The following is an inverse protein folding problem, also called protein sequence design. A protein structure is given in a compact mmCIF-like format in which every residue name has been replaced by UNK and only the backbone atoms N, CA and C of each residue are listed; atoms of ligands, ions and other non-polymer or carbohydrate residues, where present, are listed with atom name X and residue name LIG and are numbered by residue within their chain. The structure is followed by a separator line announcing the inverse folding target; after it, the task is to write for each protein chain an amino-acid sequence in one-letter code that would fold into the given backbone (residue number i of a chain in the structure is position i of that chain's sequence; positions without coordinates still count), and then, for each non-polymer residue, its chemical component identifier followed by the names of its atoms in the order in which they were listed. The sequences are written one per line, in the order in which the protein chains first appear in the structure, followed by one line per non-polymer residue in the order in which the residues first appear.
data_IF_604041506030
#
_entry.id   IF_604041506030
#
_cell.length_a   1.000
_cell.length_b   1.000
_cell.length_c   1.000
_cell.angle_alpha   90.00
_cell.angle_beta   90.00
_cell.angle_gamma   90.00
#
_symmetry.space_group_name_H-M   'P 1'
#
loop_
_entity.id
_entity.type
_entity.pdbx_description
1 polymer ?
#
# COMPACT_ATOMS: atom_id res chain seq x y z
N UNK A 1 -35.42 32.00 -7.07
CA UNK A 1 -36.41 30.51 -7.81
C UNK A 1 -36.20 29.43 -7.89
N UNK A 2 -36.40 28.14 -7.22
CA UNK A 2 -35.97 26.73 -7.91
C UNK A 2 -35.67 26.54 -9.34
N UNK A 3 -34.48 26.19 -9.50
CA UNK A 3 -33.85 25.82 -10.98
C UNK A 3 -35.21 24.39 -11.09
N UNK A 4 -35.80 24.65 -12.41
CA UNK A 4 -36.56 22.93 -13.02
C UNK A 4 -35.99 22.10 -12.48
N UNK A 5 -36.36 21.04 -12.36
CA UNK A 5 -35.87 19.74 -12.32
C UNK A 5 -35.01 19.49 -13.68
N UNK A 6 -34.88 20.34 -14.76
CA UNK A 6 -34.70 19.88 -16.02
C UNK A 6 -33.39 20.33 -17.12
N UNK A 7 -31.92 20.35 -16.54
CA UNK A 7 -30.85 21.34 -16.89
C UNK A 7 -29.72 20.46 -16.72
N UNK A 8 -29.98 19.17 -16.19
CA UNK A 8 -28.28 18.57 -16.39
C UNK A 8 -28.16 17.52 -17.09
N UNK A 9 -27.35 17.61 -17.65
CA UNK A 9 -26.74 16.61 -18.64
C UNK A 9 -26.84 15.40 -18.63
N UNK A 10 -27.58 14.44 -18.97
CA UNK A 10 -27.37 12.69 -18.46
C UNK A 10 -25.80 12.46 -18.35
N UNK A 11 -25.98 11.53 -17.49
CA UNK A 11 -24.16 11.47 -17.22
C UNK A 11 -23.70 10.20 -17.99
N UNK A 12 -24.93 9.39 -18.35
CA UNK A 12 -24.57 8.17 -19.51
C UNK A 12 -25.55 8.74 -20.44
N UNK A 13 -24.55 8.62 -22.24
CA UNK A 13 -25.22 9.21 -23.46
C UNK A 13 -26.31 8.31 -23.96
N UNK A 14 -26.60 7.05 -23.39
CA UNK A 14 -27.34 5.98 -23.35
C UNK A 14 -27.93 4.80 -22.44
N UNK A 15 -29.01 4.20 -22.51
CA UNK A 15 -29.55 3.15 -21.64
C UNK A 15 -27.93 2.00 -21.91
N UNK A 16 -27.89 1.82 -22.80
CA UNK A 16 -27.09 0.49 -23.12
C UNK A 16 -25.47 1.35 -22.66
N UNK A 17 -24.92 2.05 -22.77
CA UNK A 17 -23.72 2.37 -22.23
C UNK A 17 -23.93 2.33 -20.65
N UNK A 18 -24.85 2.59 -20.14
CA UNK A 18 -25.46 3.00 -18.39
C UNK A 18 -25.36 1.33 -18.44
N UNK A 19 -25.80 0.34 -18.91
CA UNK A 19 -26.00 -1.13 -18.67
C UNK A 19 -24.14 -2.76 -18.74
N UNK A 20 -23.62 -1.66 -19.77
CA UNK A 20 -22.73 -1.68 -19.91
C UNK A 20 -21.29 -1.20 -18.53
N UNK A 21 -21.89 -0.19 -17.76
CA UNK A 21 -21.22 0.20 -16.84
C UNK A 21 -21.38 -0.59 -15.66
N UNK A 22 -22.53 -0.72 -15.63
CA UNK A 22 -23.17 -1.62 -14.37
C UNK A 22 -23.04 -2.76 -14.16
N UNK A 23 -22.50 -3.49 -15.68
CA UNK A 23 -21.96 -4.70 -15.21
C UNK A 23 -20.25 -4.96 -15.27
N UNK A 24 -19.84 -3.84 -15.65
CA UNK A 24 -18.46 -3.66 -15.01
C UNK A 24 -18.24 -3.77 -13.51
N UNK A 25 -19.06 -2.68 -13.00
CA UNK A 25 -18.85 -2.51 -11.36
C UNK A 25 -19.04 -3.85 -10.89
N UNK A 26 -20.28 -4.17 -10.99
CA UNK A 26 -21.15 -5.40 -10.75
C UNK A 26 -19.84 -6.45 -10.47
N UNK A 27 -19.06 -6.96 -11.76
CA UNK A 27 -18.06 -8.02 -11.74
C UNK A 27 -17.06 -7.10 -10.69
N UNK A 28 -16.33 -5.85 -10.89
CA UNK A 28 -15.74 -5.36 -9.97
C UNK A 28 -15.97 -5.41 -8.71
N UNK A 29 -17.04 -5.34 -8.01
CA UNK A 29 -17.44 -5.71 -6.20
C UNK A 29 -17.52 -7.12 -6.38
N UNK A 30 -17.90 -7.72 -7.38
CA UNK A 30 -18.11 -9.15 -6.80
C UNK A 30 -16.82 -9.62 -6.41
N UNK A 31 -15.44 -9.65 -7.56
CA UNK A 31 -14.36 -9.94 -7.57
C UNK A 31 -13.62 -8.69 -6.24
N UNK A 32 -13.88 -7.88 -6.01
CA UNK A 32 -13.03 -7.16 -4.98
C UNK A 32 -13.75 -7.98 -3.37
N UNK A 33 -14.94 -8.86 -3.46
CA UNK A 33 -15.06 -8.97 -2.26
C UNK A 33 -14.77 -10.75 -2.50
N UNK A 34 -15.46 -11.07 -2.93
CA UNK A 34 -14.81 -12.46 -3.35
C UNK A 34 -13.08 -12.70 -3.25
N UNK A 35 -12.57 -12.14 -3.81
CA UNK A 35 -11.46 -12.18 -4.29
C UNK A 35 -10.37 -11.40 -3.18
N UNK A 36 -11.13 -10.10 -3.03
CA UNK A 36 -10.59 -9.97 -1.52
C UNK A 36 -10.67 -10.87 -0.12
N UNK A 37 -11.12 -11.03 0.25
CA UNK A 37 -11.66 -12.34 1.00
C UNK A 37 -10.87 -13.62 1.13
N UNK A 38 -11.05 -14.45 0.04
CA UNK A 38 -9.79 -15.03 -0.33
C UNK A 38 -8.75 -14.99 -0.59
N UNK A 39 -7.67 -13.85 -1.26
CA UNK A 39 -6.67 -13.50 -0.48
C UNK A 39 -5.99 -13.09 0.47
N UNK A 40 -6.51 -12.49 1.44
CA UNK A 40 -6.97 -12.21 2.84
C UNK A 40 -6.87 -14.04 3.83
N UNK A 41 -7.70 -14.83 3.28
CA UNK A 41 -7.33 -16.08 3.90
C UNK A 41 -6.32 -17.13 3.38
N UNK A 42 -5.68 -16.80 2.37
CA UNK A 42 -4.72 -17.36 1.69
C UNK A 42 -3.22 -17.04 2.45
N UNK A 43 -3.33 -15.37 3.20
CA UNK A 43 -1.77 -14.88 3.75
C UNK A 43 -1.93 -14.95 5.20
N UNK A 44 -2.84 -16.07 5.71
CA UNK A 44 -3.06 -16.06 7.31
C UNK A 44 -1.75 -16.85 7.79
N UNK A 45 -0.56 -17.45 7.20
CA UNK A 45 0.30 -17.82 7.55
C UNK A 45 1.49 -16.76 7.85
N UNK A 46 1.49 -15.64 7.30
CA UNK A 46 2.11 -14.40 7.63
C UNK A 46 1.32 -13.07 8.18
N UNK A 47 1.34 -12.52 9.47
CA UNK A 47 0.44 -11.59 10.03
C UNK A 47 1.34 -10.47 8.99
N UNK A 48 2.13 -10.63 8.43
CA UNK A 48 2.98 -9.28 7.60
C UNK A 48 1.78 -8.67 6.13
N UNK A 49 1.88 -10.28 5.76
CA UNK A 49 0.94 -10.53 4.16
C UNK A 49 -0.46 -10.02 4.69
N UNK A 50 -0.95 -10.72 5.64
CA UNK A 50 -2.14 -10.67 6.25
C UNK A 50 -2.69 -9.12 6.29
N UNK A 51 -1.74 -8.89 7.11
CA UNK A 51 -2.18 -6.88 6.83
C UNK A 51 -1.97 -5.94 5.68
N UNK A 52 -0.77 -6.34 4.73
CA UNK A 52 -0.78 -6.24 3.68
C UNK A 52 -1.70 -6.31 2.66
N UNK A 53 -2.18 -7.53 2.60
CA UNK A 53 -3.36 -8.27 1.77
C UNK A 53 -4.91 -7.66 2.02
N UNK A 54 -5.25 -7.51 3.60
CA UNK A 54 -6.12 -6.30 3.72
C UNK A 54 -6.58 -5.12 3.42
N UNK A 55 -4.97 -4.27 3.49
CA UNK A 55 -5.07 -3.04 3.35
C UNK A 55 -5.20 -3.04 1.34
N UNK A 56 -4.58 -3.61 0.78
CA UNK A 56 -5.25 -3.73 -1.01
C UNK A 56 -6.50 -4.49 -0.89
N UNK A 57 -6.90 -5.41 -0.21
CA UNK A 57 -8.42 -5.62 -0.19
C UNK A 57 -9.24 -4.47 0.28
N UNK A 58 -9.41 -4.01 1.10
CA UNK A 58 -10.08 -2.73 1.46
C UNK A 58 -9.98 -1.23 0.35
N UNK A 59 -8.58 -1.47 -0.11
CA UNK A 59 -8.67 -0.43 -1.48
C UNK A 59 -9.47 -0.94 -2.31
N UNK A 60 -9.89 -2.35 -2.60
CA UNK A 60 -10.59 -2.75 -3.95
C UNK A 60 -12.05 -2.30 -3.65
N UNK A 61 -12.47 -2.61 -2.44
CA UNK A 61 -13.78 -2.30 -2.29
C UNK A 61 -14.26 -0.74 -2.23
N UNK A 62 -13.33 -0.24 -1.25
CA UNK A 62 -13.11 1.62 -1.98
C UNK A 62 -13.07 2.21 -3.05
N UNK A 63 -11.91 1.76 -3.52
CA UNK A 63 -12.38 1.58 -5.23
C UNK A 63 -13.71 1.42 -6.00
N UNK A 64 -14.22 0.46 -5.80
CA UNK A 64 -15.17 0.10 -6.77
C UNK A 64 -16.44 0.32 -6.21
N UNK A 65 -16.17 0.38 -4.44
CA UNK A 65 -17.34 0.88 -3.67
C UNK A 65 -17.76 2.00 -4.08
N UNK A 66 -16.82 3.27 -4.19
CA UNK A 66 -16.80 4.44 -3.64
C UNK A 66 -17.16 4.83 -5.47
N UNK A 67 -16.63 4.23 -6.57
CA UNK A 67 -17.09 4.45 -8.09
C UNK A 67 -18.58 3.99 -8.32
N UNK A 68 -19.02 2.99 -8.15
CA UNK A 68 -20.40 2.36 -8.47
C UNK A 68 -21.44 3.58 -7.86
N UNK A 69 -21.24 3.91 -6.30
CA UNK A 69 -22.38 5.08 -5.83
C UNK A 69 -22.06 6.11 -6.35
N UNK A 70 -20.95 6.28 -7.13
CA UNK A 70 -20.79 7.66 -7.69
C UNK A 70 -21.76 7.67 -8.96
N UNK A 71 -21.14 6.48 -9.55
CA UNK A 71 -21.57 6.51 -11.10
C UNK A 71 -23.51 6.18 -11.30
N UNK A 72 -23.74 5.53 -10.45
CA UNK A 72 -25.58 5.32 -10.28
C UNK A 72 -26.15 6.03 -9.31
N UNK A 73 -25.20 6.90 -8.72
CA UNK A 73 -26.09 8.31 -7.64
C UNK A 73 -27.07 9.11 -8.26
N UNK A 74 -28.36 9.89 -8.05
CA UNK A 74 -28.92 10.59 -8.54
C UNK A 74 -28.35 11.69 -8.96
N UNK A 75 -28.44 13.04 -9.18
CA UNK A 75 -27.66 13.90 -9.60
C UNK A 75 -26.97 14.72 -8.87
N UNK A 76 -28.33 14.76 -7.38
CA UNK A 76 -27.69 15.66 -6.83
C UNK A 76 -26.63 15.25 -5.75
N UNK A 77 -26.48 13.89 -5.49
CA UNK A 77 -25.24 13.40 -4.99
C UNK A 77 -24.13 13.36 -5.74
N UNK A 78 -24.11 13.01 -7.22
CA UNK A 78 -22.74 13.16 -7.89
C UNK A 78 -21.64 13.60 -7.39
N UNK A 79 -21.96 15.25 -7.20
CA UNK A 79 -21.22 16.00 -6.70
C UNK A 79 -19.96 15.59 -5.68
N UNK A 80 -20.64 15.18 -4.73
CA UNK A 80 -20.10 14.50 -3.33
C UNK A 80 -19.22 13.67 -3.51
N UNK A 81 -20.05 11.77 -3.98
CA UNK A 81 -19.76 11.00 -4.15
C UNK A 81 -18.58 10.86 -5.29
N UNK A 82 -18.48 11.98 -6.36
CA UNK A 82 -17.28 11.71 -6.93
C UNK A 82 -15.92 12.30 -6.79
N UNK A 83 -16.17 13.03 -5.02
CA UNK A 83 -15.18 13.32 -4.09
C UNK A 83 -14.60 12.29 -4.04
N UNK A 84 -15.18 11.10 -3.60
CA UNK A 84 -14.63 9.89 -2.93
C UNK A 84 -14.30 8.91 -3.54
N UNK A 85 -15.12 9.07 -5.26
CA UNK A 85 -14.52 8.01 -5.62
C UNK A 85 -13.23 8.54 -6.66
N UNK A 86 -13.00 9.85 -6.63
CA UNK A 86 -11.37 10.13 -7.16
C UNK A 86 -10.57 9.63 -5.87
N UNK A 87 -10.83 10.07 -4.32
CA UNK A 87 -10.06 9.66 -3.53
C UNK A 87 -9.28 8.65 -3.13
N UNK A 88 -10.40 7.80 -3.50
CA UNK A 88 -10.49 5.90 -3.24
C UNK A 88 -9.45 5.81 -4.79
N UNK A 89 -8.84 5.98 -5.48
CA UNK A 89 -7.59 6.22 -6.50
C UNK A 89 -6.73 6.00 -5.77
N UNK A 90 -6.52 7.24 -4.87
CA UNK A 90 -5.10 7.16 -4.19
C UNK A 90 -4.92 5.92 -3.22
N UNK A 91 -6.44 5.48 -2.54
CA UNK A 91 -6.13 4.41 -1.57
C UNK A 91 -5.92 3.39 -2.29
N UNK A 92 -6.07 2.81 -3.40
CA UNK A 92 -5.77 1.88 -4.17
C UNK A 92 -4.53 2.00 -4.74
N UNK A 93 -4.04 2.72 -4.96
CA UNK A 93 -2.80 2.85 -5.72
C UNK A 93 -1.83 2.74 -4.47
N UNK A 94 -1.74 3.33 -3.35
CA UNK A 94 -0.89 2.73 -2.24
C UNK A 94 -0.93 1.82 -1.64
N UNK A 95 -2.81 0.77 -1.40
CA UNK A 95 -2.44 -0.23 -1.23
C UNK A 95 -2.16 -1.22 -2.22
N UNK A 96 -2.14 -1.38 -3.62
CA UNK A 96 -1.26 -1.22 -4.48
C UNK A 96 0.08 -2.22 -3.98
N UNK A 97 0.73 -1.12 -3.68
CA UNK A 97 2.03 -0.81 -3.48
C UNK A 97 2.74 -1.46 -1.91
N UNK A 98 1.94 -1.56 -1.24
CA UNK A 98 2.16 -2.17 -0.08
C UNK A 98 2.44 -3.44 0.41
N UNK A 99 1.67 -4.65 -0.57
CA UNK A 99 2.43 -6.05 -0.09
C UNK A 99 3.21 -6.29 -1.74
N UNK A 100 3.63 -5.62 -2.37
CA UNK A 100 4.75 -5.45 -2.97
C UNK A 100 6.55 -5.00 -2.70
N UNK A 101 5.75 -3.95 -1.81
CA UNK A 101 7.11 -2.99 -0.97
C UNK A 101 7.53 -4.20 -0.03
N UNK A 102 6.58 -4.68 0.74
CA UNK A 102 6.89 -5.73 1.78
C UNK A 102 7.19 -6.95 1.44
N UNK A 103 7.04 -7.67 0.02
CA UNK A 103 8.18 -8.40 -0.33
C UNK A 103 9.28 -8.12 -0.90
N UNK A 104 9.45 -7.02 -2.13
CA UNK A 104 10.40 -6.91 -2.59
C UNK A 104 11.67 -6.51 -1.94
N UNK A 105 11.32 -5.51 -1.13
CA UNK A 105 12.60 -4.83 -0.71
C UNK A 105 13.04 -4.73 0.76
N UNK A 106 13.57 -4.71 1.55
CA UNK A 106 13.88 -4.63 2.93
C UNK A 106 14.58 -3.45 3.89
N UNK A 107 14.51 -3.23 4.95
CA UNK A 107 15.72 -2.27 5.68
C UNK A 107 14.99 -0.46 4.81
N UNK A 108 15.55 -0.04 4.89
CA UNK A 108 15.52 1.84 4.89
C UNK A 108 14.52 1.85 3.48
N UNK A 109 14.56 1.48 2.41
CA UNK A 109 13.98 1.02 1.29
C UNK A 109 12.81 0.78 1.05
N UNK A 110 12.24 -0.07 2.42
CA UNK A 110 11.24 -0.66 1.85
C UNK A 110 9.93 0.79 3.05
N UNK A 111 10.83 0.61 3.85
CA UNK A 111 9.99 2.07 4.79
C UNK A 111 9.81 3.38 4.50
N UNK A 112 11.23 3.88 3.58
CA UNK A 112 11.11 4.97 2.75
C UNK A 112 9.94 5.23 1.60
N UNK A 113 10.11 3.86 0.81
CA UNK A 113 9.32 4.11 -0.46
C UNK A 113 7.15 3.72 0.41
N UNK A 114 7.22 3.18 1.12
CA UNK A 114 6.00 2.96 1.82
C UNK A 114 5.46 4.55 2.12
N UNK A 115 6.30 4.98 3.16
CA UNK A 115 6.19 6.26 3.24
C UNK A 115 5.49 7.12 2.37
N UNK A 116 6.39 7.35 1.41
CA UNK A 116 6.35 8.63 0.54
C UNK A 116 5.31 8.33 -0.03
N UNK A 117 4.75 6.80 -0.88
CA UNK A 117 3.48 6.50 -1.63
C UNK A 117 2.32 6.95 -0.78
N UNK A 118 2.39 6.47 0.46
CA UNK A 118 1.11 6.60 1.42
C UNK A 118 1.13 8.07 1.58
N UNK A 119 1.96 9.30 2.00
CA UNK A 119 1.98 10.07 2.38
C UNK A 119 1.32 11.21 0.85
N UNK A 120 1.82 10.63 -0.37
CA UNK A 120 1.30 11.16 -1.50
C UNK A 120 -0.29 10.97 -1.94
N UNK A 121 -0.53 9.69 -1.14
CA UNK A 121 -1.90 9.57 -1.41
C UNK A 121 -2.55 9.83 -0.29
N UNK A 122 -2.64 9.99 0.67
CA UNK A 122 -3.35 10.75 1.96
C UNK A 122 -3.30 11.99 1.90
N UNK A 123 -1.90 12.84 1.32
CA UNK A 123 -1.94 14.28 0.57
C UNK A 123 -3.14 14.18 -0.89
N UNK A 124 -2.99 13.54 -1.11
CA UNK A 124 -4.16 13.13 -2.43
C UNK A 124 -5.75 13.23 -2.27
N UNK A 125 -5.86 12.23 -1.26
CA UNK A 125 -7.41 12.13 -0.89
C UNK A 125 -7.49 13.51 -0.06
N UNK A 126 -7.22 14.30 1.10
CA UNK A 126 -7.43 15.15 1.38
C UNK A 126 -7.59 16.18 0.72
N UNK A 127 -6.93 16.84 -0.37
CA UNK A 127 -6.88 18.03 -1.35
C UNK A 127 -7.90 17.54 -2.45
N UNK A 128 -8.37 16.03 -2.78
CA UNK A 128 -9.80 16.08 -3.15
C UNK A 128 -11.34 15.92 -2.35
N UNK A 129 -10.70 15.66 -0.81
CA UNK A 129 -12.34 16.07 -0.24
C UNK A 129 -12.30 17.38 -0.20
N UNK A 130 -11.15 17.90 0.11
CA UNK A 130 -11.13 19.94 0.63
C UNK A 130 -10.57 20.59 -0.47
N UNK A 131 -10.22 20.49 -1.46
CA UNK A 131 -9.54 21.22 -2.47
C UNK A 131 -10.43 21.42 -3.60
N UNK A 132 -11.14 22.57 -3.42
CA UNK A 132 -11.40 23.03 -4.71
C UNK A 132 -10.86 23.38 -5.83
N UNK A 133 -11.36 23.31 -7.21
CA UNK A 133 -10.87 24.00 -8.28
C UNK A 133 -9.90 23.64 -8.76
N UNK A 134 -9.38 22.56 -8.14
CA UNK A 134 -7.97 21.66 -8.98
C UNK A 134 -8.52 21.21 -10.71
N UNK A 135 -7.62 21.58 -11.52
CA UNK A 135 -7.81 20.97 -12.52
C UNK A 135 -7.63 19.20 -12.97
N UNK A 136 -8.72 18.83 -13.99
CA UNK A 136 -8.96 17.49 -14.29
C UNK A 136 -7.37 16.78 -14.36
N UNK A 137 -6.74 17.53 -15.55
CA UNK A 137 -5.97 17.12 -16.32
C UNK A 137 -4.29 17.23 -15.00
N UNK A 138 -4.24 17.46 -13.71
CA UNK A 138 -3.35 17.77 -12.79
C UNK A 138 -3.59 16.69 -12.21
N UNK A 139 -4.81 16.15 -11.66
CA UNK A 139 -4.77 14.83 -10.85
C UNK A 139 -5.09 13.53 -11.77
N UNK A 140 -4.73 13.25 -12.87
CA UNK A 140 -4.83 12.13 -14.31
C UNK A 140 -3.50 12.41 -14.11
N UNK A 141 -2.64 13.32 -14.26
CA UNK A 141 -1.03 13.04 -14.06
C UNK A 141 -0.45 12.46 -12.69
N UNK A 142 -1.34 13.46 -11.74
CA UNK A 142 -0.25 12.63 -10.13
C UNK A 142 -0.88 11.22 -10.12
N UNK A 143 -1.89 10.61 -10.37
CA UNK A 143 -2.20 9.57 -10.38
C UNK A 143 -1.28 8.05 -11.23
N UNK A 144 -0.87 8.92 -12.69
CA UNK A 144 -0.14 8.11 -13.44
C UNK A 144 1.43 8.12 -12.69
N UNK A 145 1.78 9.22 -12.35
CA UNK A 145 3.05 9.37 -11.50
C UNK A 145 3.27 8.88 -10.37
N UNK A 146 2.17 8.67 -9.58
CA UNK A 146 2.01 8.07 -8.71
C UNK A 146 2.44 6.05 -8.74
N UNK A 147 1.54 5.98 -9.89
CA UNK A 147 0.91 4.33 -10.22
C UNK A 147 2.17 3.72 -10.87
N UNK A 148 3.27 4.44 -11.56
CA UNK A 148 4.58 4.16 -12.09
C UNK A 148 5.48 4.47 -10.82
N UNK A 149 5.37 5.18 -9.60
CA UNK A 149 6.33 5.10 -8.78
C UNK A 149 7.34 4.22 -8.57
N UNK A 150 6.83 3.01 -8.59
CA UNK A 150 7.47 1.57 -8.65
C UNK A 150 9.14 1.36 -9.32
N UNK A 151 9.01 2.03 -10.39
CA UNK A 151 10.21 2.31 -11.70
C UNK A 151 11.24 3.32 -10.98
N UNK A 152 11.05 3.66 -9.47
CA UNK A 152 12.27 4.40 -8.65
C UNK A 152 13.16 3.40 -7.89
N UNK A 153 12.42 1.69 -7.53
CA UNK A 153 12.34 0.62 -7.60
C UNK A 153 12.44 -0.58 -7.99
N UNK A 154 12.68 -0.11 -9.25
CA UNK A 154 12.90 -1.36 -10.30
C UNK A 154 13.58 -2.47 -10.12
N UNK A 155 15.39 -1.94 -9.77
CA UNK A 155 16.10 -2.62 -9.23
C UNK A 155 16.07 -3.51 -8.14
N UNK A 156 15.82 -3.18 -6.99
CA UNK A 156 15.24 -4.22 -5.66
C UNK A 156 13.52 -5.07 -6.18
N UNK A 157 12.81 -4.07 -6.88
CA UNK A 157 12.02 -5.41 -7.61
C UNK A 157 12.25 -6.83 -8.88
N UNK A 158 13.27 -6.31 -9.75
CA UNK A 158 14.03 -7.30 -10.34
C UNK A 158 14.50 -8.13 -9.37
N UNK A 159 15.04 -7.85 -8.07
CA UNK A 159 15.99 -8.95 -7.31
C UNK A 159 15.00 -9.62 -7.02
N UNK A 160 13.98 -8.90 -6.24
CA UNK A 160 12.68 -9.48 -5.44
C UNK A 160 11.28 -10.14 -6.00
N UNK A 161 11.58 -9.78 -6.95
CA UNK A 161 10.19 -10.54 -7.32
C UNK A 161 10.60 -11.51 -8.68
N UNK A 162 9.14 -12.57 -8.61
CA UNK A 162 9.42 -13.25 -9.88
C UNK A 162 9.39 -12.22 -11.17
N UNK A 163 9.21 -13.29 -12.34
CA UNK A 163 9.51 -12.32 -13.25
C UNK A 163 8.17 -12.25 -14.09
N UNK A 164 7.44 -13.32 -13.85
CA UNK A 164 5.97 -13.18 -14.21
C UNK A 164 4.97 -12.28 -13.33
N UNK A 165 5.54 -12.01 -11.79
CA UNK A 165 4.75 -11.20 -10.72
C UNK A 165 5.33 -9.59 -11.28
N UNK A 166 6.64 -9.14 -11.95
CA UNK A 166 6.84 -7.99 -12.34
C UNK A 166 6.11 -7.87 -14.05
N UNK A 167 5.68 -8.82 -15.00
CA UNK A 167 4.99 -8.48 -16.04
C UNK A 167 4.08 -8.49 -15.70
N UNK A 168 3.17 -9.03 -14.95
CA UNK A 168 1.38 -8.90 -14.30
C UNK A 168 1.56 -7.02 -13.61
N UNK A 169 2.51 -6.79 -12.75
CA UNK A 169 2.97 -5.40 -12.41
C UNK A 169 2.44 -4.10 -13.56
N UNK A 170 3.25 -4.53 -14.54
CA UNK A 170 3.62 -4.02 -15.11
C UNK A 170 2.09 -3.95 -16.25
N UNK A 171 1.86 -4.64 -16.44
CA UNK A 171 0.66 -5.34 -17.46
C UNK A 171 -0.67 -4.34 -16.53
N UNK A 172 -0.55 -4.33 -15.46
CA UNK A 172 -1.48 -3.59 -14.46
C UNK A 172 -1.59 -1.70 -14.29
N UNK A 173 -0.15 -1.77 -14.58
CA UNK A 173 0.39 -0.22 -15.34
C UNK A 173 -0.40 0.03 -16.40
N UNK A 174 -0.05 -0.62 -17.38
CA UNK A 174 -0.51 -0.10 -18.71
C UNK A 174 -1.61 -0.52 -18.83
N UNK A 175 -3.11 -1.57 -18.36
CA UNK A 175 -4.08 -0.99 -18.41
C UNK A 175 -4.83 0.31 -17.58
N UNK A 176 -4.51 0.57 -16.69
CA UNK A 176 -4.41 1.83 -15.60
C UNK A 176 -3.87 2.74 -16.89
N UNK A 177 -2.61 3.17 -17.78
CA UNK A 177 -2.57 4.37 -18.53
C UNK A 177 -3.56 4.03 -20.03
N UNK A 178 -3.41 3.06 -20.44
CA UNK A 178 -4.54 3.11 -21.48
C UNK A 178 -5.87 3.43 -21.48
N UNK A 179 -6.42 2.92 -19.94
CA UNK A 179 -7.68 3.52 -19.42
C UNK A 179 -7.71 4.87 -19.59
N UNK A 180 -6.86 5.35 -19.16
CA UNK A 180 -7.15 7.07 -19.19
C UNK A 180 -7.61 7.70 -20.52
N UNK A 181 -6.83 6.84 -21.80
CA UNK A 181 -7.36 7.36 -22.84
C UNK A 181 -8.71 7.51 -23.48
N UNK A 182 -9.74 6.49 -22.84
CA UNK A 182 -10.62 6.23 -22.66
C UNK A 182 -11.33 7.35 -21.85
N UNK A 183 -11.20 7.06 -21.02
CA UNK A 183 -11.84 8.72 -19.47
C UNK A 183 -11.44 9.58 -19.83
N UNK A 184 -10.82 10.46 -21.13
CA UNK A 184 -10.46 11.24 -21.59
C UNK A 184 -11.13 11.81 -22.65
N UNK A 185 -11.31 10.51 -23.35
CA UNK A 185 -12.59 10.49 -25.26
C UNK A 185 -13.87 10.64 -24.49
N UNK A 186 -14.59 12.03 -24.18
CA UNK A 186 -15.97 11.72 -24.26
C UNK A 186 -16.94 11.89 -25.38
N UNK A 187 -15.85 11.85 -26.47
CA UNK A 187 -17.28 11.76 -27.90
C UNK A 187 -17.17 10.09 -27.78
N UNK A 188 -16.58 9.22 -27.17
CA UNK A 188 -17.15 7.43 -27.34
C UNK A 188 -18.22 7.19 -26.33
N UNK A 189 -18.74 6.73 -27.11
CA UNK A 189 -20.86 6.55 -26.30
C UNK A 189 -20.57 5.34 -24.60
N UNK A 190 -19.63 4.62 -25.27
CA UNK A 190 -19.14 3.90 -23.89
C UNK A 190 -17.78 4.12 -23.14
N UNK A 191 -17.46 5.37 -23.12
CA UNK A 191 -16.35 5.80 -22.67
C UNK A 191 -15.60 5.52 -21.42
N UNK A 192 -16.78 5.61 -20.31
CA UNK A 192 -17.08 5.41 -19.07
C UNK A 192 -17.02 4.16 -18.59
N UNK A 193 -18.00 2.76 -19.23
CA UNK A 193 -17.79 1.27 -18.96
C UNK A 193 -16.15 1.01 -19.90
N UNK A 194 -15.78 1.52 -20.67
CA UNK A 194 -14.31 1.19 -21.02
C UNK A 194 -13.32 1.32 -20.04
N UNK A 195 -13.45 2.64 -19.79
CA UNK A 195 -12.43 3.14 -18.97
C UNK A 195 -12.45 1.85 -17.72
N UNK A 196 -13.72 2.05 -16.65
CA UNK A 196 -13.61 1.04 -15.47
C UNK A 196 -13.65 -0.34 -15.99
N UNK A 197 -13.84 -1.13 -16.95
CA UNK A 197 -12.64 -2.17 -17.42
C UNK A 197 -11.49 -1.89 -17.64
N UNK A 198 -10.90 -1.35 -17.84
CA UNK A 198 -9.36 -0.93 -17.90
C UNK A 198 -8.99 -1.38 -16.30
N UNK A 199 -9.59 -0.20 -15.51
CA UNK A 199 -9.62 -0.13 -14.35
C UNK A 199 -9.81 -1.66 -13.69
N UNK A 200 -10.68 -2.47 -13.67
CA UNK A 200 -10.91 -3.82 -13.37
C UNK A 200 -9.68 -4.70 -13.70
N UNK A 201 -9.21 -4.76 -15.13
CA UNK A 201 -8.36 -5.55 -15.58
C UNK A 201 -6.99 -5.31 -14.75
N UNK A 202 -6.72 -3.49 -14.74
CA UNK A 202 -5.69 -3.09 -13.74
C UNK A 202 -5.68 -3.73 -11.91
N UNK A 203 -6.63 -3.58 -11.73
CA UNK A 203 -7.08 -4.18 -10.69
C UNK A 203 -6.89 -5.63 -10.46
N UNK A 204 -7.57 -6.73 -11.30
CA UNK A 204 -7.40 -8.07 -11.13
C UNK A 204 -5.63 -8.28 -11.48
N UNK A 205 -5.12 -7.73 -12.55
CA UNK A 205 -3.78 -7.60 -12.76
C UNK A 205 -3.09 -8.04 -11.55
N UNK A 206 -3.03 -6.85 -10.99
CA UNK A 206 -2.18 -6.80 -9.16
C UNK A 206 -2.97 -7.35 -8.15
N UNK A 207 -3.82 -8.08 -7.97
CA UNK A 207 -4.43 -9.02 -7.31
C UNK A 207 -3.82 -10.57 -7.80
N UNK A 208 -3.83 -11.08 -9.27
CA UNK A 208 -2.90 -12.11 -9.71
C UNK A 208 -1.96 -12.01 -9.06
N UNK A 209 -0.71 -10.49 -9.84
CA UNK A 209 0.77 -10.91 -9.11
C UNK A 209 0.75 -10.71 -7.71
N UNK A 210 -0.20 -9.94 -6.63
CA UNK A 210 -0.01 -10.27 -4.99
C UNK A 210 -0.42 -11.71 -4.96
N UNK A 211 -1.71 -12.35 -5.62
CA UNK A 211 -1.61 -13.87 -5.10
C UNK A 211 -0.37 -14.72 -5.51
N UNK A 212 0.41 -14.24 -6.71
CA UNK A 212 1.44 -14.99 -6.48
C UNK A 212 2.84 -14.94 -5.31
N UNK A 213 2.92 -14.07 -5.26
CA UNK A 213 3.66 -13.53 -3.63
C UNK A 213 3.61 -14.46 -2.51
N UNK A 214 2.48 -14.49 -2.95
CA UNK A 214 1.46 -15.77 -1.19
C UNK A 214 1.92 -17.16 -1.83
N UNK A 215 3.23 -17.50 -1.38
CA UNK A 215 3.97 -19.27 -1.37
C UNK A 215 2.84 -19.94 -0.86
N UNK A 216 2.77 -21.32 -1.26
CA UNK A 216 1.78 -22.34 -0.26
C UNK A 216 2.65 -22.27 0.86
N UNK A 217 1.42 -22.80 1.33
CA UNK A 217 2.00 -23.26 2.66
C UNK A 217 3.06 -24.64 2.69
N UNK A 218 4.37 -24.30 3.15
CA UNK A 218 5.57 -24.77 2.85
C UNK A 218 6.78 -24.52 2.69
N UNK A 219 6.90 -23.09 1.92
CA UNK A 219 8.12 -22.48 1.90
C UNK A 219 8.20 -21.72 3.25
N UNK A 220 9.42 -21.56 3.30
CA UNK A 220 9.81 -20.75 4.73
C UNK A 220 9.83 -19.46 4.13
N UNK A 221 8.72 -18.44 4.90
CA UNK A 221 8.42 -17.53 4.65
C UNK A 221 10.23 -16.58 5.13
N UNK A 222 10.53 -16.02 4.26
CA UNK A 222 11.62 -15.39 5.00
C UNK A 222 10.96 -14.56 5.97
N UNK A 223 11.17 -14.68 6.98
CA UNK A 223 10.74 -14.00 8.17
C UNK A 223 11.33 -12.77 8.09
N UNK A 224 10.11 -11.92 7.16
CA UNK A 224 10.25 -10.62 7.57
C UNK A 224 10.18 -10.47 8.75
N UNK A 225 11.33 -9.78 9.89
CA UNK A 225 11.61 -9.69 10.68
C UNK A 225 10.72 -8.72 11.10
N UNK A 226 9.69 -8.42 11.56
CA UNK A 226 8.45 -7.88 12.16
C UNK A 226 9.53 -7.95 13.91
N UNK A 227 10.40 -6.15 13.26
CA UNK A 227 10.82 -5.96 15.19
C UNK A 227 9.53 -5.65 15.73
N UNK A 228 9.65 -6.69 16.89
CA UNK A 228 9.01 -6.93 17.89
C UNK A 228 8.24 -5.57 18.52
N UNK A 229 7.73 -4.70 18.13
CA UNK A 229 7.49 -3.51 19.58
C UNK A 229 7.67 -4.05 20.44
N UNK A 230 8.67 -3.62 21.18
CA UNK A 230 8.69 -3.69 22.75
C UNK A 230 7.59 -3.60 23.21
N UNK A 231 6.96 -4.61 24.00
CA UNK A 231 5.89 -4.31 25.00
C UNK A 231 6.27 -2.97 26.22
N UNK A 232 5.45 -1.48 26.16
CA UNK A 232 5.41 -0.83 27.03
C UNK A 232 6.30 -0.83 28.61
N UNK A 233 6.38 -2.16 28.83
CA UNK A 233 6.69 -2.83 30.32
C UNK A 233 8.15 -2.52 30.63
N UNK A 234 8.88 -2.30 29.64
CA UNK A 234 10.40 -1.84 30.05
C UNK A 234 10.74 -0.27 29.96
N UNK A 235 9.92 0.45 30.76
CA UNK A 235 10.32 1.70 31.05
C UNK A 235 10.04 2.13 32.51
N UNK A 236 9.34 1.04 32.93
CA UNK A 236 9.12 1.01 34.55
C UNK A 236 10.34 0.61 35.08
N UNK A 237 11.15 -0.03 35.14
CA UNK A 237 12.29 -0.35 35.97
C UNK A 237 13.20 -0.07 36.16
N UNK A 238 14.07 1.12 35.23
CA UNK A 238 15.23 1.48 35.24
C UNK A 238 15.06 3.22 36.07
N UNK A 239 14.26 3.64 36.79
CA UNK A 239 14.28 4.74 37.77
C UNK A 239 14.26 3.96 39.78
N UNK A 240 14.62 2.66 39.86
CA UNK A 240 15.09 2.63 41.20
C UNK A 240 16.16 2.00 41.40
N UNK A 241 17.27 2.42 40.95
CA UNK A 241 18.82 1.96 41.05
C UNK A 241 19.70 3.39 40.89
N UNK A 242 19.26 4.79 40.83
CA UNK A 242 20.10 5.54 40.65
C UNK A 242 19.63 6.22 41.87
N UNK A 243 19.74 6.18 43.06
CA UNK A 243 19.62 6.91 44.25
C UNK A 243 20.25 6.80 45.13
N UNK A 244 21.19 5.69 44.81
CA UNK A 244 22.21 5.28 46.26
C UNK A 244 23.22 5.39 45.70
N UNK A 245 23.94 6.06 45.02
CA UNK A 245 25.53 6.19 44.52
C UNK A 245 26.39 7.58 44.65
N UNK A 246 25.58 8.40 45.57
CA UNK A 246 25.95 9.47 46.18
C UNK A 246 25.73 9.87 47.41
N UNK A 247 26.80 9.16 48.18
CA UNK A 247 27.50 9.12 49.46
C UNK A 247 29.12 9.24 49.62
N UNK A 248 29.83 10.33 49.35
CA UNK A 248 31.17 10.42 49.97
C UNK A 248 32.40 9.38 49.41
N UNK A 249 33.23 10.33 48.84
CA UNK A 249 34.50 10.71 48.37
C UNK A 249 35.09 10.67 49.64
N UNK A 250 36.72 9.87 49.41
CA UNK A 250 38.17 10.34 50.11
C UNK A 250 38.42 9.43 50.86
N UNK A 251 39.70 8.96 51.02
CA UNK A 251 41.23 9.08 51.73
C UNK A 251 42.13 8.70 50.99
N UNK A 252 42.94 9.28 51.02
CA UNK A 252 44.60 8.99 50.01
C UNK A 252 45.48 7.58 50.96
N UNK A 253 46.21 7.58 49.89
CA UNK A 253 47.61 7.32 50.10
C UNK A 253 48.45 5.84 50.66
N UNK A 254 49.59 5.29 49.13
CA UNK A 254 50.45 4.55 50.01
C UNK A 254 51.19 3.44 51.09
N UNK A 255 51.47 2.30 50.64
CA UNK A 255 52.34 1.84 51.14
C UNK A 255 52.56 0.33 50.23
N UNK A 256 53.13 0.19 48.94
CA UNK A 256 54.94 -0.46 49.34
C UNK A 256 54.43 -2.53 49.24
N UNK A 257 55.48 -2.54 48.66
CA UNK A 257 56.56 -3.89 48.67
C UNK A 257 56.17 -4.95 47.58
N UNK A 258 57.66 -4.99 47.03
CA UNK A 258 57.90 -5.71 46.47
C UNK A 258 58.17 -7.33 47.11
N UNK A 259 57.90 -8.00 45.76
CA UNK A 259 58.78 -9.95 45.68
C UNK A 259 58.04 -10.47 44.38
N UNK A 260 58.39 -10.74 43.48
CA UNK A 260 59.64 -11.29 43.27
C UNK A 260 59.50 -12.88 43.20
N UNK A 261 59.83 -13.50 42.28
CA UNK A 261 60.40 -15.22 42.10
C UNK A 261 58.82 -15.82 41.94
N UNK A 262 59.31 -17.25 41.30
CA UNK A 262 60.78 -17.72 40.12
C UNK A 262 59.59 -18.26 39.65
N UNK A 263 60.49 -18.63 38.06
CA UNK A 263 60.20 -20.14 37.10
C UNK A 263 60.13 -21.09 37.22
N UNK A 264 59.62 -21.90 36.28
CA UNK A 264 60.46 -23.64 35.62
C UNK A 264 58.88 -24.33 36.11
N UNK A 265 58.86 -25.46 35.26
CA UNK A 265 59.45 -25.97 33.76
C UNK A 265 58.73 -26.98 33.38
N UNK A 266 58.12 -27.20 32.42
CA UNK A 266 58.06 -28.18 31.16
C UNK A 266 59.15 -28.63 30.90
N UNK A 267 59.99 -29.74 29.88
CA UNK A 267 58.54 -30.74 29.17
C UNK A 267 58.91 -32.23 29.52
N UNK A 268 58.02 -33.06 28.88
CA UNK A 268 58.94 -34.79 28.25
C UNK A 268 58.65 -35.86 28.76
N UNK A 269 58.35 -36.89 28.31
CA UNK A 269 58.70 -38.77 28.17
C UNK A 269 57.38 -38.98 27.63
N UNK A 270 56.86 -39.66 26.64
CA UNK A 270 57.92 -40.51 25.74
C UNK A 270 56.63 -41.35 25.03
#
# INVERSE_FOLDING_TARGET
MPVPPSAIAPHYKTASARRADVAVHAAGLFLAIVGGAWMVWRAHASQTMLLATCVYALGLLVMFGCSAAYNFAPPQRQPMLRKFDHAGIFVMIAGSYTPFLLVALDGTWRWAMIVAVWSVALFGVFAKLFLPGIAKGFWVAIYLLLGWAGIVVIKPFVAGLDSTVLWLIAAGGAFYTVGVTFYVRKSLVYNRAIWHAHVLGGALSHWCAIWLCLQPLGGVWRAVDVVPVAPLRAVASTRRGAVDRFYYVGFQSERAGTSARISTSSPSRV
#
